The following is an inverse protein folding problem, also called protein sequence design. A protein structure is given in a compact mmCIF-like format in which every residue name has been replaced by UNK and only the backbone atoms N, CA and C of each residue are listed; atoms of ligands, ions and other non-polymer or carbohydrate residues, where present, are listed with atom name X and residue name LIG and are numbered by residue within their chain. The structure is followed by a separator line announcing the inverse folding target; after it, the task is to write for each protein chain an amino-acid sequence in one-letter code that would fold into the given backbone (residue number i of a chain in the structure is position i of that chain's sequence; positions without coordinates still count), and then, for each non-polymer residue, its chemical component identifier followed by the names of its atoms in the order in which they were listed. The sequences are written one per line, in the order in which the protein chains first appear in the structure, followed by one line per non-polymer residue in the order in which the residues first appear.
data_IF_478473214864
#
_entry.id   IF_478473214864
#
_cell.length_a   1.000
_cell.length_b   1.000
_cell.length_c   1.000
_cell.angle_alpha   90.00
_cell.angle_beta   90.00
_cell.angle_gamma   90.00
#
_symmetry.space_group_name_H-M   'P 1'
#
loop_
_entity.id
_entity.type
_entity.pdbx_description
1 polymer ?
#
# COMPACT_ATOMS: atom_id res chain seq x y z
N UNK A 1 28.93 48.40 -18.29
CA UNK A 1 28.53 47.77 -17.50
C UNK A 1 27.26 46.90 -17.70
N UNK A 2 26.64 47.48 -18.44
CA UNK A 2 25.26 46.86 -19.04
C UNK A 2 25.29 45.37 -19.62
N UNK A 3 26.47 45.11 -20.15
CA UNK A 3 27.09 43.91 -21.11
C UNK A 3 27.03 42.89 -19.95
N UNK A 4 27.57 43.61 -19.26
CA UNK A 4 28.46 42.00 -17.79
C UNK A 4 26.96 41.89 -16.99
N UNK A 5 26.34 43.15 -16.65
CA UNK A 5 25.18 42.60 -15.99
C UNK A 5 24.20 41.91 -16.79
N UNK A 6 23.79 41.79 -18.40
CA UNK A 6 23.12 41.11 -19.02
C UNK A 6 23.74 39.55 -18.83
N UNK A 7 25.07 39.50 -18.76
CA UNK A 7 25.34 38.37 -19.24
C UNK A 7 25.25 37.35 -17.95
N UNK A 8 25.72 37.86 -16.53
CA UNK A 8 25.45 37.58 -15.23
C UNK A 8 24.60 37.24 -15.00
N UNK A 9 23.11 37.65 -15.29
CA UNK A 9 21.95 37.41 -15.19
C UNK A 9 21.66 36.19 -16.43
N UNK A 10 21.51 36.27 -17.28
CA UNK A 10 21.53 35.13 -17.95
C UNK A 10 21.94 33.59 -17.68
N UNK A 11 23.88 33.70 -17.04
CA UNK A 11 24.22 32.77 -16.68
C UNK A 11 23.50 32.34 -15.51
N UNK A 12 23.17 33.38 -14.34
CA UNK A 12 22.61 32.88 -13.17
C UNK A 12 20.92 32.45 -13.25
N UNK A 13 20.61 32.88 -14.12
CA UNK A 13 19.09 32.41 -14.64
C UNK A 13 18.86 30.76 -15.11
N UNK A 14 19.79 30.86 -16.01
CA UNK A 14 20.51 29.57 -17.12
C UNK A 14 20.53 28.55 -15.91
N UNK A 15 21.83 28.77 -14.82
CA UNK A 15 21.93 27.69 -13.83
C UNK A 15 21.09 27.67 -13.31
N UNK A 16 20.02 28.59 -12.31
CA UNK A 16 19.25 28.39 -11.45
C UNK A 16 18.39 27.53 -12.38
N UNK A 17 17.94 27.73 -13.29
CA UNK A 17 16.59 26.88 -14.41
C UNK A 17 17.27 25.30 -14.48
N UNK A 18 18.30 25.02 -14.76
CA UNK A 18 18.83 23.81 -14.49
C UNK A 18 18.82 23.04 -13.22
N UNK A 19 19.49 23.61 -12.21
CA UNK A 19 18.88 23.10 -11.17
C UNK A 19 17.77 22.98 -10.67
N UNK A 20 16.64 23.54 -11.23
CA UNK A 20 15.29 23.77 -10.92
C UNK A 20 15.02 22.42 -11.71
N UNK A 21 15.48 22.37 -12.44
CA UNK A 21 14.92 21.13 -13.70
C UNK A 21 15.05 19.91 -13.10
N UNK A 22 16.72 20.16 -12.50
CA UNK A 22 17.36 18.71 -12.15
C UNK A 22 16.71 18.46 -10.76
N UNK A 23 16.45 19.15 -9.99
CA UNK A 23 15.85 19.10 -8.19
C UNK A 23 13.94 17.99 -8.65
N UNK A 24 13.38 18.62 -9.88
CA UNK A 24 12.28 18.57 -9.95
C UNK A 24 12.24 16.84 -10.60
N UNK A 25 13.07 16.62 -10.90
CA UNK A 25 13.22 15.44 -12.14
C UNK A 25 13.41 14.45 -10.89
N UNK A 26 14.57 14.91 -9.98
CA UNK A 26 14.99 13.71 -8.34
C UNK A 26 13.67 13.66 -7.69
N UNK A 27 12.85 14.65 -7.69
CA UNK A 27 11.37 14.40 -7.12
C UNK A 27 10.74 13.62 -7.60
N UNK A 28 10.47 13.30 -9.13
CA UNK A 28 9.31 12.28 -9.31
C UNK A 28 9.35 10.99 -9.24
N UNK A 29 10.28 10.24 -7.88
CA UNK A 29 9.80 9.84 -6.77
C UNK A 29 8.43 9.58 -6.65
N UNK A 30 7.99 11.04 -5.99
CA UNK A 30 7.03 11.05 -5.53
C UNK A 30 5.81 11.29 -6.18
N UNK A 31 5.87 11.46 -7.50
CA UNK A 31 4.89 10.97 -8.54
C UNK A 31 4.60 9.15 -8.77
N UNK A 32 5.62 8.30 -7.90
CA UNK A 32 5.40 6.98 -8.57
C UNK A 32 4.98 6.43 -7.25
N UNK A 33 4.62 7.08 -5.80
CA UNK A 33 3.60 6.44 -5.03
C UNK A 33 2.28 6.86 -5.26
N UNK A 34 1.78 7.74 -6.13
CA UNK A 34 0.48 8.05 -6.43
C UNK A 34 -0.22 6.53 -7.26
N UNK A 35 -0.24 5.66 -7.24
CA UNK A 35 -0.83 4.31 -7.43
C UNK A 35 -0.25 3.17 -6.81
N UNK A 36 0.25 3.05 -5.66
CA UNK A 36 1.02 2.08 -4.93
C UNK A 36 0.50 1.72 -3.24
N UNK A 37 -0.34 1.30 -3.32
CA UNK A 37 -1.57 1.85 -2.37
C UNK A 37 -1.07 1.64 -1.47
N UNK A 38 -2.05 2.02 0.20
CA UNK A 38 -2.35 2.10 1.35
C UNK A 38 -2.66 3.09 2.01
N UNK A 39 -3.96 3.17 2.53
CA UNK A 39 -4.34 3.86 3.44
C UNK A 39 -4.04 4.31 4.53
N UNK A 40 -2.40 4.44 4.49
CA UNK A 40 -1.52 4.99 5.39
C UNK A 40 -1.24 6.36 6.03
N UNK A 41 -1.75 6.37 7.15
CA UNK A 41 -1.28 7.53 8.13
C UNK A 41 0.04 7.23 8.54
N UNK A 42 1.29 8.23 7.91
CA UNK A 42 2.72 8.43 8.79
C UNK A 42 2.79 8.13 10.51
N UNK A 43 2.83 6.76 10.46
CA UNK A 43 3.40 6.46 11.93
C UNK A 43 4.52 5.56 11.69
N UNK A 44 6.19 6.21 12.30
CA UNK A 44 7.08 5.12 12.16
C UNK A 44 6.93 4.23 13.33
N UNK A 45 6.30 3.34 12.82
CA UNK A 45 6.77 2.29 13.23
C UNK A 45 7.18 0.73 12.29
N UNK A 46 8.13 0.39 12.49
CA UNK A 46 9.38 -0.49 11.72
C UNK A 46 8.38 -1.51 11.04
N UNK A 47 9.04 -2.13 9.82
CA UNK A 47 8.62 -3.20 8.80
C UNK A 47 7.99 -4.22 9.47
N UNK A 48 6.89 -4.45 9.47
CA UNK A 48 6.63 -5.66 9.79
C UNK A 48 5.85 -6.31 8.41
N UNK A 49 6.64 -5.77 7.19
CA UNK A 49 5.75 -5.63 5.81
C UNK A 49 6.42 -7.30 5.47
N UNK A 50 7.38 -8.16 5.86
CA UNK A 50 7.47 -9.16 5.44
C UNK A 50 7.30 -10.53 6.14
N UNK A 51 5.85 -10.44 6.57
CA UNK A 51 5.65 -11.92 7.15
C UNK A 51 5.36 -12.99 5.95
N UNK A 52 5.29 -14.07 5.42
CA UNK A 52 4.90 -14.38 4.66
C UNK A 52 3.30 -14.96 4.73
N UNK A 53 2.19 -14.02 3.57
CA UNK A 53 0.80 -15.06 4.23
C UNK A 53 1.55 -16.26 4.22
N UNK A 54 0.90 -16.84 5.12
CA UNK A 54 0.92 -18.25 5.49
C UNK A 54 -0.03 -18.81 4.69
N UNK A 55 0.30 -19.97 3.55
CA UNK A 55 -0.54 -20.57 2.29
C UNK A 55 -1.30 -21.18 3.03
N UNK A 56 -2.97 -20.92 2.43
CA UNK A 56 -4.24 -21.22 2.90
C UNK A 56 -4.20 -22.43 3.87
N UNK A 57 -3.65 -23.32 2.83
CA UNK A 57 -3.22 -24.74 3.70
C UNK A 57 -2.70 -24.97 5.18
N UNK A 58 -1.60 -24.02 5.47
CA UNK A 58 -1.11 -24.19 6.65
C UNK A 58 -1.95 -23.84 8.01
N UNK A 59 -1.96 -24.24 9.09
CA UNK A 59 -2.58 -23.95 10.19
C UNK A 59 -2.81 -22.59 10.53
N UNK A 60 -1.72 -21.98 10.13
CA UNK A 60 -1.76 -20.05 10.20
C UNK A 60 -3.49 -19.98 9.34
N UNK A 61 -2.70 -20.11 8.18
CA UNK A 61 -3.77 -19.66 7.02
C UNK A 61 -5.38 -20.28 7.30
N UNK A 62 -5.66 -21.12 7.69
CA UNK A 62 -6.68 -22.04 8.10
C UNK A 62 -7.14 -21.06 9.41
N UNK A 63 -6.76 -20.73 10.50
CA UNK A 63 -6.82 -19.94 11.38
C UNK A 63 -7.73 -18.37 11.28
N UNK A 64 -6.66 -17.54 9.77
CA UNK A 64 -6.96 -17.02 9.26
C UNK A 64 -8.53 -16.94 8.83
N UNK A 65 -8.71 -17.56 7.81
CA UNK A 65 -10.53 -17.90 7.64
C UNK A 65 -10.89 -18.50 8.40
N UNK A 66 -10.97 -18.93 9.50
CA UNK A 66 -11.92 -19.11 10.21
C UNK A 66 -11.99 -17.85 11.04
N UNK A 67 -11.30 -16.59 11.51
CA UNK A 67 -11.67 -15.48 11.86
C UNK A 67 -12.44 -14.85 11.02
N UNK A 68 -12.21 -15.01 9.58
CA UNK A 68 -12.90 -13.94 8.77
C UNK A 68 -14.04 -14.60 8.22
N UNK A 69 -14.44 -15.82 8.71
CA UNK A 69 -16.08 -16.10 9.07
C UNK A 69 -16.72 -16.47 10.42
N UNK A 70 -15.75 -16.17 11.44
CA UNK A 70 -16.69 -16.04 12.48
C UNK A 70 -16.86 -14.19 12.52
N UNK A 71 -16.19 -13.49 11.96
CA UNK A 71 -16.45 -11.73 11.68
C UNK A 71 -17.84 -12.21 11.05
N UNK A 72 -18.08 -12.65 10.07
CA UNK A 72 -19.03 -13.04 8.69
C UNK A 72 -19.96 -13.40 9.26
N UNK A 73 -20.47 -14.41 10.41
CA UNK A 73 -21.43 -14.62 10.85
C UNK A 73 -22.12 -14.46 12.30
N UNK A 74 -21.16 -13.19 12.92
CA UNK A 74 -21.08 -12.21 13.62
C UNK A 74 -22.25 -10.71 12.91
N UNK A 75 -21.97 -10.62 11.57
CA UNK A 75 -22.20 -9.86 10.90
C UNK A 75 -24.05 -10.68 10.45
N UNK A 76 -23.97 -11.69 9.83
CA UNK A 76 -25.37 -12.52 9.88
C UNK A 76 -26.36 -12.77 10.83
N UNK A 77 -25.85 -12.97 12.25
CA UNK A 77 -26.63 -13.04 13.47
C UNK A 77 -27.15 -11.62 13.69
N UNK A 78 -26.21 -10.37 13.76
CA UNK A 78 -26.76 -9.39 13.11
C UNK A 78 -28.13 -8.96 12.36
N UNK A 79 -28.11 -9.79 11.55
CA UNK A 79 -29.05 -9.21 10.37
C UNK A 79 -30.30 -10.65 10.63
N UNK A 80 -30.46 -11.55 11.29
CA UNK A 80 -30.83 -12.86 11.80
C UNK A 80 -31.33 -13.57 10.80
N UNK A 81 -29.87 -13.69 10.18
CA UNK A 81 -29.62 -15.09 9.35
C UNK A 81 -28.80 -15.57 9.94
N UNK A 82 -28.86 -17.05 9.98
CA UNK A 82 -28.96 -18.21 9.80
C UNK A 82 -27.23 -18.27 10.04
N UNK A 83 -26.64 -18.61 11.30
CA UNK A 83 -25.13 -18.77 11.12
C UNK A 83 -24.52 -19.58 9.48
N UNK A 84 -23.34 -19.80 9.32
CA UNK A 84 -22.53 -20.82 8.46
C UNK A 84 -21.77 -21.66 9.35
N UNK A 85 -21.84 -23.10 8.65
CA UNK A 85 -21.05 -23.79 9.83
C UNK A 85 -19.68 -23.56 9.01
N UNK A 86 -18.69 -23.34 10.55
CA UNK A 86 -17.48 -22.70 9.86
C UNK A 86 -16.18 -23.88 9.74
N UNK A 87 -16.34 -25.13 9.88
CA UNK A 87 -15.62 -26.00 9.22
C UNK A 87 -15.93 -26.68 7.59
N UNK A 88 -17.03 -26.62 7.75
CA UNK A 88 -17.55 -26.98 6.21
C UNK A 88 -16.95 -25.57 5.01
N UNK A 89 -16.92 -24.69 5.87
CA UNK A 89 -16.60 -23.24 4.94
C UNK A 89 -15.26 -23.26 4.95
N UNK A 90 -14.92 -23.07 6.24
CA UNK A 90 -13.08 -23.32 6.08
C UNK A 90 -12.39 -24.31 4.74
N UNK A 91 -13.41 -25.93 4.71
CA UNK A 91 -12.84 -26.57 3.54
C UNK A 91 -13.06 -26.26 2.52
N UNK A 92 -14.36 -26.07 1.75
CA UNK A 92 -14.68 -25.24 1.11
C UNK A 92 -13.97 -24.33 0.59
N UNK A 93 -13.35 -23.53 1.26
CA UNK A 93 -12.82 -22.19 0.95
C UNK A 93 -11.13 -22.93 0.58
N UNK A 94 -10.49 -23.93 1.31
CA UNK A 94 -9.34 -23.73 1.31
C UNK A 94 -9.35 -24.70 -0.43
N UNK A 95 -10.19 -25.81 -0.51
CA UNK A 95 -10.59 -26.51 -2.27
C UNK A 95 -10.81 -25.19 -3.30
N UNK A 96 -11.31 -23.94 -3.39
CA UNK A 96 -11.28 -22.56 -3.94
C UNK A 96 -9.70 -22.57 -4.22
N UNK A 97 -9.12 -22.19 -3.09
CA UNK A 97 -7.81 -21.79 -2.84
C UNK A 97 -6.37 -23.12 -3.92
N UNK A 98 -6.94 -23.81 -3.97
CA UNK A 98 -5.82 -24.95 -4.78
C UNK A 98 -6.21 -24.78 -6.89
#
# INVERSE_FOLDING_TARGET
MEEAFGTVLFVVVGLATIIAILSFAASREAYRQIGRGGLTMDRDEAPRADRPIAPPTSAEGRAEIRQMLEARNARRARKGLEPLDLETEIERRLRELQ
#
